data_IF_397912607590
#
_entry.id   IF_397912607590
#
_cell.length_a   1.000
_cell.length_b   1.000
_cell.length_c   1.000
_cell.angle_alpha   90.00
_cell.angle_beta   90.00
_cell.angle_gamma   90.00
#
_symmetry.space_group_name_H-M   'P 1'
#
loop_
_entity.id
_entity.type
_entity.pdbx_description
1 polymer ?
#
# COMPACT_ATOMS: atom_id res chain seq x y z
N UNK A 1 0.90 78.77 -10.71
CA UNK A 1 2.31 78.90 -11.01
C UNK A 1 2.95 77.67 -9.79
N UNK A 2 3.74 77.06 -10.95
CA UNK A 2 4.96 76.94 -11.01
C UNK A 2 6.04 76.94 -9.73
N UNK A 3 6.28 75.49 -9.43
CA UNK A 3 7.53 74.41 -10.01
C UNK A 3 7.43 73.46 -8.41
N UNK A 4 8.44 72.41 -8.99
CA UNK A 4 8.94 71.22 -9.55
C UNK A 4 8.99 70.10 -8.96
N UNK A 5 8.50 69.37 -10.09
CA UNK A 5 9.06 67.71 -10.08
C UNK A 5 10.11 67.95 -9.63
N UNK A 6 10.83 66.78 -8.66
CA UNK A 6 12.22 66.05 -8.61
C UNK A 6 11.52 64.20 -8.48
N UNK A 7 11.54 63.49 -9.39
CA UNK A 7 11.58 61.87 -9.19
C UNK A 7 12.71 61.42 -8.74
N UNK A 8 12.47 60.48 -7.68
CA UNK A 8 13.27 59.53 -7.29
C UNK A 8 12.67 58.50 -7.06
N UNK A 9 13.16 57.31 -8.03
CA UNK A 9 12.49 56.13 -8.31
C UNK A 9 13.41 55.40 -7.29
N UNK A 10 12.91 54.83 -5.65
CA UNK A 10 13.89 53.80 -5.17
C UNK A 10 12.72 52.39 -5.40
N UNK A 11 13.16 51.36 -6.41
CA UNK A 11 12.48 49.77 -6.60
C UNK A 11 12.27 49.30 -4.81
N UNK A 12 11.65 49.15 -4.35
CA UNK A 12 11.38 48.67 -2.96
C UNK A 12 10.18 47.13 -3.32
N UNK A 13 11.03 46.33 -4.10
CA UNK A 13 10.35 44.75 -3.91
C UNK A 13 10.42 44.63 -2.31
N UNK A 14 9.05 44.28 -2.12
CA UNK A 14 8.94 43.07 -0.58
C UNK A 14 9.45 42.27 -1.04
N UNK A 15 10.57 41.71 -1.20
CA UNK A 15 11.27 40.72 -0.84
C UNK A 15 10.21 39.39 -0.49
N UNK A 16 9.64 38.43 -1.29
CA UNK A 16 9.36 37.11 -0.28
C UNK A 16 9.55 37.04 0.79
N UNK A 17 8.49 36.64 1.47
CA UNK A 17 8.41 36.74 3.21
C UNK A 17 9.51 34.86 2.42
N UNK A 18 10.06 34.87 2.42
CA UNK A 18 10.66 33.16 3.04
C UNK A 18 10.32 33.31 4.31
N UNK A 19 9.44 31.90 4.42
CA UNK A 19 9.09 31.50 5.81
C UNK A 19 10.47 30.95 6.42
N UNK A 20 11.47 32.02 6.86
CA UNK A 20 12.31 30.91 7.83
C UNK A 20 12.15 29.96 8.58
N UNK A 21 12.66 28.93 7.88
CA UNK A 21 12.09 27.60 8.83
C UNK A 21 13.58 27.39 9.71
N UNK A 22 14.07 29.04 10.29
CA UNK A 22 14.81 28.81 11.21
C UNK A 22 14.80 29.44 12.31
N UNK A 23 14.57 28.65 13.62
CA UNK A 23 14.79 29.15 14.89
C UNK A 23 15.97 29.32 15.22
N UNK A 24 16.40 31.04 14.97
CA UNK A 24 18.09 30.97 15.79
C UNK A 24 17.21 31.47 17.44
N UNK A 25 18.69 30.74 17.88
CA UNK A 25 18.61 31.20 19.31
C UNK A 25 20.25 31.89 19.47
N UNK A 26 20.10 33.19 20.61
CA UNK A 26 20.94 33.73 20.11
C UNK A 26 22.00 33.06 21.05
N UNK A 27 23.66 32.99 21.63
CA UNK A 27 24.74 32.32 22.38
C UNK A 27 24.49 32.98 23.52
N UNK A 28 23.72 31.75 24.18
CA UNK A 28 23.15 31.82 25.80
C UNK A 28 21.56 31.17 25.96
N UNK A 29 21.31 31.24 24.91
CA UNK A 29 19.41 30.71 24.77
C UNK A 29 19.36 29.06 24.47
N UNK A 30 18.23 27.95 25.34
CA UNK A 30 18.17 27.05 25.25
C UNK A 30 16.85 26.87 24.41
N UNK A 31 16.57 26.18 22.91
CA UNK A 31 16.10 25.68 22.27
C UNK A 31 14.14 25.88 22.68
N UNK A 32 14.03 27.52 23.10
CA UNK A 32 13.01 28.06 22.62
C UNK A 32 13.01 29.70 23.70
N UNK A 33 12.67 30.48 22.18
CA UNK A 33 13.76 32.01 22.75
C UNK A 33 12.88 32.49 23.82
N UNK A 34 13.63 32.34 25.24
CA UNK A 34 13.22 32.55 26.41
C UNK A 34 14.31 33.10 27.40
N UNK A 35 14.11 34.00 27.39
CA UNK A 35 15.43 34.40 28.72
C UNK A 35 15.32 34.24 30.38
N UNK A 36 16.27 33.84 31.37
CA UNK A 36 15.90 33.86 32.58
C UNK A 36 14.60 35.10 33.59
N UNK A 37 13.51 34.70 33.60
CA UNK A 37 12.46 34.97 34.20
C UNK A 37 11.09 35.60 33.09
N UNK A 38 11.30 35.23 31.70
CA UNK A 38 10.46 35.54 30.88
C UNK A 38 9.07 33.91 30.76
N UNK A 39 8.28 34.63 30.87
CA UNK A 39 6.97 33.76 30.21
C UNK A 39 6.41 34.23 29.21
N UNK A 40 6.28 32.95 28.09
CA UNK A 40 6.14 33.36 26.98
C UNK A 40 3.77 33.44 27.28
N UNK A 41 3.63 33.98 26.85
CA UNK A 41 2.18 34.66 26.77
C UNK A 41 2.25 35.60 26.93
N UNK A 42 1.47 36.94 25.59
CA UNK A 42 0.39 37.66 26.35
C UNK A 42 -1.12 37.10 26.08
N UNK A 43 -1.34 37.74 26.55
CA UNK A 43 -3.32 37.56 26.56
C UNK A 43 -3.55 36.93 25.21
N UNK A 44 -2.88 37.38 24.11
CA UNK A 44 -2.71 36.76 22.89
C UNK A 44 -2.02 36.05 22.15
N UNK A 45 -1.04 35.56 22.77
CA UNK A 45 -0.06 34.60 22.55
C UNK A 45 -0.05 33.29 22.16
N UNK A 46 0.12 32.39 21.20
CA UNK A 46 -0.04 30.51 21.08
C UNK A 46 1.19 30.55 21.85
N UNK A 47 1.18 30.13 22.89
CA UNK A 47 2.36 29.57 23.55
C UNK A 47 2.81 27.79 23.21
N UNK A 48 3.74 27.05 22.90
CA UNK A 48 3.65 25.56 22.89
C UNK A 48 3.99 25.01 24.24
N UNK A 49 3.46 23.99 24.28
CA UNK A 49 3.87 23.29 25.65
C UNK A 49 5.49 23.20 26.00
N UNK A 50 5.48 22.89 27.11
CA UNK A 50 6.82 21.99 27.44
C UNK A 50 7.19 20.78 26.91
N UNK A 51 6.13 19.94 26.73
CA UNK A 51 6.33 18.40 25.84
C UNK A 51 6.15 18.68 24.36
N UNK A 52 6.66 20.09 23.76
CA UNK A 52 6.48 20.34 22.64
C UNK A 52 7.73 19.02 21.54
N UNK A 53 7.17 18.52 20.92
CA UNK A 53 8.34 17.80 19.59
C UNK A 53 8.96 18.23 18.79
N UNK A 54 9.94 18.77 18.93
CA UNK A 54 10.28 19.26 17.43
C UNK A 54 10.48 18.12 16.04
N UNK A 55 9.98 18.08 15.17
CA UNK A 55 9.77 17.34 13.86
C UNK A 55 10.69 17.30 12.88
N UNK A 56 11.30 16.06 12.23
CA UNK A 56 12.95 16.59 11.27
C UNK A 56 12.09 17.88 9.90
N UNK A 57 13.06 18.60 9.61
CA UNK A 57 12.71 19.07 8.27
C UNK A 57 12.02 18.25 6.92
N UNK A 58 11.08 19.20 7.00
CA UNK A 58 10.41 18.37 5.58
C UNK A 58 9.07 17.17 5.87
N UNK A 59 8.83 17.04 7.69
CA UNK A 59 7.73 16.33 8.16
C UNK A 59 6.88 16.30 7.87
N UNK A 60 6.16 17.89 7.04
CA UNK A 60 4.83 18.30 6.52
C UNK A 60 5.00 18.74 5.11
N UNK A 61 3.76 18.95 4.35
CA UNK A 61 3.11 19.85 3.28
C UNK A 61 2.79 20.94 3.45
N UNK A 62 2.53 21.55 2.70
CA UNK A 62 1.76 23.04 2.66
C UNK A 62 0.17 22.68 3.68
N UNK A 63 -0.40 21.59 3.88
CA UNK A 63 -1.63 21.27 4.58
C UNK A 63 -1.19 21.39 6.11
N UNK A 64 -0.30 21.16 6.43
CA UNK A 64 -0.11 21.60 8.04
C UNK A 64 0.05 19.85 8.79
N UNK A 65 -0.42 19.96 10.03
CA UNK A 65 -0.71 19.20 10.96
C UNK A 65 -2.01 19.50 11.26
N UNK A 66 -2.91 18.02 11.35
CA UNK A 66 -4.24 17.48 11.61
C UNK A 66 -4.19 17.37 13.31
N UNK A 67 -5.06 17.23 14.10
CA UNK A 67 -5.36 16.89 15.08
C UNK A 67 -5.75 15.05 14.46
N UNK A 68 -5.56 14.55 15.36
CA UNK A 68 -6.13 13.25 15.23
C UNK A 68 -7.57 12.95 16.00
N UNK A 69 -8.17 13.51 16.54
CA UNK A 69 -9.40 13.89 16.81
C UNK A 69 -9.99 14.06 15.44
N UNK A 70 -9.32 15.50 14.49
CA UNK A 70 -10.60 15.37 13.30
C UNK A 70 -9.95 14.20 11.83
N UNK A 71 -9.33 13.64 12.25
CA UNK A 71 -9.33 12.11 10.92
C UNK A 71 -8.98 10.84 11.60
N UNK A 72 -9.96 10.98 12.86
CA UNK A 72 -10.09 9.75 13.56
C UNK A 72 -11.23 8.85 12.71
N UNK A 73 -11.82 9.20 12.02
CA UNK A 73 -13.19 8.65 11.31
C UNK A 73 -12.61 7.84 9.70
N UNK A 74 -11.36 8.60 9.09
CA UNK A 74 -10.78 8.78 8.40
C UNK A 74 -9.51 7.43 8.68
N UNK A 75 -8.83 7.74 9.42
CA UNK A 75 -7.90 6.30 9.77
C UNK A 75 -8.46 5.36 10.16
N UNK A 76 -9.68 5.14 10.90
CA UNK A 76 -10.48 3.79 10.79
C UNK A 76 -11.33 3.38 9.87
N UNK A 77 -11.27 3.84 8.72
CA UNK A 77 -11.81 3.93 7.24
C UNK A 77 -10.97 2.72 6.70
N UNK A 78 -9.68 3.97 7.03
CA UNK A 78 -8.85 3.18 5.97
C UNK A 78 -8.21 1.61 6.82
N UNK A 79 -7.98 1.66 7.88
CA UNK A 79 -7.87 -0.03 8.39
C UNK A 79 -8.69 -0.92 8.64
N UNK A 80 -9.82 -0.29 8.46
CA UNK A 80 -10.68 -1.46 8.41
C UNK A 80 -10.75 -1.74 6.37
N UNK A 81 -10.56 -0.68 5.56
CA UNK A 81 -10.40 -1.15 3.59
C UNK A 81 -9.20 -1.86 3.52
N UNK A 82 -8.15 -1.44 4.48
CA UNK A 82 -6.87 -2.61 4.97
C UNK A 82 -7.08 -3.60 5.17
N UNK A 83 -7.69 -4.09 6.27
CA UNK A 83 -8.39 -5.33 6.68
C UNK A 83 -9.19 -6.41 5.35
N UNK A 84 -10.27 -5.67 4.84
CA UNK A 84 -11.16 -5.97 3.92
C UNK A 84 -9.84 -6.76 2.68
N UNK A 85 -9.05 -5.59 2.55
CA UNK A 85 -8.35 -5.88 0.84
C UNK A 85 -7.38 -6.70 1.55
N UNK A 86 -6.77 -7.34 2.50
CA UNK A 86 -5.96 -8.22 2.98
C UNK A 86 -6.44 -9.82 3.04
N UNK A 87 -7.78 -9.50 3.52
CA UNK A 87 -8.67 -10.87 3.64
C UNK A 87 -8.85 -10.88 1.83
N UNK A 88 -9.06 -10.09 1.08
CA UNK A 88 -10.13 -10.46 -0.31
C UNK A 88 -8.55 -11.25 -1.01
N UNK A 89 -7.59 -10.66 -0.56
CA UNK A 89 -5.96 -11.40 -1.14
C UNK A 89 -6.09 -12.46 -0.79
N UNK A 90 -6.09 -12.95 0.45
CA UNK A 90 -5.74 -14.20 1.41
C UNK A 90 -6.75 -15.11 0.23
N UNK A 91 -8.15 -14.61 0.35
CA UNK A 91 -8.74 -15.49 -0.29
C UNK A 91 -8.73 -15.69 -1.79
N UNK A 92 -8.26 -15.23 -2.41
CA UNK A 92 -7.92 -15.07 -4.19
C UNK A 92 -6.98 -15.69 -4.22
N UNK A 93 -5.84 -15.73 -3.11
CA UNK A 93 -4.73 -16.60 -3.25
C UNK A 93 -5.22 -18.11 -2.72
N UNK A 94 -6.07 -18.68 -1.73
CA UNK A 94 -6.49 -19.88 -1.86
C UNK A 94 -7.28 -20.61 -2.92
N UNK A 95 -8.02 -19.61 -3.32
CA UNK A 95 -8.76 -20.15 -4.31
C UNK A 95 -7.62 -20.45 -5.91
N UNK A 96 -6.45 -19.81 -6.31
CA UNK A 96 -5.89 -19.90 -7.22
C UNK A 96 -4.73 -21.32 -6.63
N UNK A 97 -4.94 -21.61 -5.75
CA UNK A 97 -4.22 -22.55 -5.24
C UNK A 97 -5.07 -24.34 -5.40
N UNK A 98 -5.99 -23.56 -4.73
CA UNK A 98 -7.62 -24.71 -5.18
C UNK A 98 -7.59 -25.19 -6.81
N UNK A 99 -7.60 -24.25 -7.69
CA UNK A 99 -8.13 -24.22 -8.73
C UNK A 99 -6.52 -24.83 -9.71
N UNK A 100 -5.43 -24.86 -9.22
CA UNK A 100 -4.50 -25.48 -9.51
C UNK A 100 -3.96 -27.01 -9.23
N UNK A 101 -4.66 -27.19 -7.90
CA UNK A 101 -5.13 -28.76 -7.39
C UNK A 101 -5.85 -29.23 -8.13
N UNK A 102 -6.92 -28.39 -8.50
CA UNK A 102 -8.13 -28.93 -9.41
C UNK A 102 -7.60 -29.39 -10.84
N UNK A 103 -7.04 -28.12 -11.68
CA UNK A 103 -6.80 -28.81 -12.79
C UNK A 103 -5.69 -29.82 -12.69
N UNK A 104 -4.72 -30.24 -11.94
CA UNK A 104 -3.81 -31.58 -11.57
C UNK A 104 -4.62 -32.73 -11.80
N UNK A 105 -5.40 -32.41 -11.02
CA UNK A 105 -6.24 -33.68 -10.81
C UNK A 105 -7.02 -34.08 -11.85
N UNK A 106 -7.66 -33.20 -12.92
CA UNK A 106 -8.17 -33.37 -13.65
C UNK A 106 -7.42 -34.08 -14.93
N UNK A 107 -6.03 -33.71 -15.29
CA UNK A 107 -5.60 -34.25 -15.94
C UNK A 107 -4.73 -35.38 -15.50
N UNK A 108 -4.69 -35.88 -14.35
CA UNK A 108 -4.47 -37.34 -13.89
C UNK A 108 -5.31 -37.92 -14.64
N UNK A 109 -7.08 -37.47 -14.35
CA UNK A 109 -7.75 -38.40 -14.30
C UNK A 109 -8.43 -38.63 -15.57
N UNK A 110 -8.01 -37.67 -16.80
CA UNK A 110 -8.04 -37.82 -17.97
C UNK A 110 -7.16 -38.51 -18.48
N UNK A 111 -5.66 -38.57 -17.94
CA UNK A 111 -5.05 -39.53 -18.61
C UNK A 111 -5.16 -41.00 -18.21
N UNK A 112 -5.69 -41.32 -16.87
CA UNK A 112 -6.01 -42.67 -16.55
C UNK A 112 -7.27 -43.47 -17.18
N UNK A 113 -8.48 -42.04 -17.63
CA UNK A 113 -9.78 -42.51 -18.61
C UNK A 113 -9.01 -42.70 -19.53
N UNK A 114 -7.98 -42.03 -20.28
CA UNK A 114 -7.60 -42.52 -21.73
C UNK A 114 -6.54 -43.65 -21.80
N UNK A 115 -6.04 -43.73 -20.92
CA UNK A 115 -5.18 -45.31 -20.77
C UNK A 115 -6.45 -46.73 -20.27
N UNK A 116 -6.85 -46.11 -19.69
CA UNK A 116 -8.36 -47.28 -19.73
C UNK A 116 -8.64 -47.62 -21.12
N UNK A 117 -9.57 -46.42 -21.70
CA UNK A 117 -10.18 -46.60 -23.34
C UNK A 117 -9.13 -47.40 -23.97
N UNK A 118 -7.80 -47.11 -24.15
CA UNK A 118 -7.15 -47.58 -25.15
C UNK A 118 -6.81 -48.98 -24.48
N UNK A 119 -7.29 -49.34 -23.42
CA UNK A 119 -7.32 -50.53 -23.08
C UNK A 119 -8.10 -51.72 -23.42
N UNK A 120 -9.25 -50.86 -23.19
CA UNK A 120 -10.22 -51.52 -23.18
C UNK A 120 -10.80 -52.23 -24.90
N UNK A 121 -10.30 -51.10 -25.65
CA UNK A 121 -10.55 -51.14 -27.11
C UNK A 121 -9.13 -52.06 -27.81
N UNK A 122 -8.22 -52.65 -27.02
CA UNK A 122 -7.46 -53.47 -27.23
C UNK A 122 -7.99 -54.88 -27.36
N UNK A 123 -8.18 -54.83 -25.92
CA UNK A 123 -9.02 -56.07 -25.56
C UNK A 123 -10.22 -56.32 -26.28
N UNK A 124 -11.12 -55.38 -26.52
CA UNK A 124 -12.53 -55.83 -27.43
C UNK A 124 -11.87 -56.24 -29.18
N UNK A 125 -10.90 -55.38 -29.65
CA UNK A 125 -10.19 -55.87 -30.87
C UNK A 125 -9.92 -57.33 -30.57
N UNK A 126 -8.86 -57.38 -29.84
CA UNK A 126 -8.30 -58.60 -29.78
C UNK A 126 -9.38 -60.36 -29.37
N UNK A 127 -10.16 -59.66 -28.59
CA UNK A 127 -11.83 -60.85 -28.61
C UNK A 127 -12.37 -61.20 -29.68
N UNK A 128 -12.22 -59.81 -30.51
CA UNK A 128 -13.06 -60.03 -31.68
C UNK A 128 -12.28 -60.59 -32.90
N UNK A 129 -11.16 -61.21 -32.59
CA UNK A 129 -10.35 -61.88 -33.71
C UNK A 129 -10.21 -63.14 -32.86
N UNK A 130 -10.71 -63.51 -31.68
CA UNK A 130 -10.36 -64.59 -31.24
C UNK A 130 -11.19 -66.09 -31.86
N UNK A 131 -10.53 -66.77 -32.34
CA UNK A 131 -11.60 -68.07 -33.03
C UNK A 131 -11.68 -69.04 -31.99
N UNK A 132 -10.96 -69.49 -30.89
CA UNK A 132 -10.77 -70.26 -30.06
C UNK A 132 -11.31 -69.51 -28.59
N UNK A 133 -11.25 -71.05 -27.35
CA UNK A 133 -11.52 -70.28 -26.34
C UNK A 133 -10.09 -69.56 -25.26
N UNK A 134 -9.13 -70.61 -26.03
CA UNK A 134 -7.82 -70.41 -25.74
C UNK A 134 -7.25 -69.09 -26.61
N UNK A 135 -7.51 -68.30 -27.62
CA UNK A 135 -7.46 -67.43 -28.30
C UNK A 135 -7.71 -66.50 -27.38
N UNK A 136 -8.77 -66.01 -26.51
CA UNK A 136 -9.84 -65.63 -26.04
C UNK A 136 -8.59 -65.50 -24.73
N UNK A 137 -8.79 -66.40 -24.02
CA UNK A 137 -8.18 -66.22 -22.78
C UNK A 137 -6.74 -65.77 -23.11
N UNK A 138 -6.19 -65.87 -24.30
CA UNK A 138 -4.78 -65.03 -24.09
C UNK A 138 -4.72 -63.54 -24.67
N UNK A 139 -6.12 -62.95 -24.55
CA UNK A 139 -6.01 -61.21 -24.49
C UNK A 139 -6.09 -61.47 -23.47
N UNK A 140 -4.94 -60.00 -23.26
CA UNK A 140 -4.42 -59.55 -21.96
C UNK A 140 -4.32 -57.97 -22.47
N UNK A 141 -4.58 -57.15 -20.81
CA UNK A 141 -4.60 -55.93 -20.99
C UNK A 141 -2.70 -56.02 -21.19
N UNK A 142 -2.21 -54.25 -22.56
CA UNK A 142 -1.16 -54.12 -21.34
C UNK A 142 -0.99 -52.96 -20.27
#
# INVERSE_FOLDING_TARGET
MKIKALFLLVTLMPMGVAAQQHFSCSWGDRGACLGYGETVCSSSGKCVSSDAVCFDSYQCNYEGFTCKSNVTECVDSYNRLLADHNDLVAEFNDLLDKNRTVAIALKTVTAERDGLEENLYDIQNCLSRATTLDDAQSCRWR
#
